data_IF_810082649243
#
_entry.id   IF_810082649243
#
_cell.length_a   1.000
_cell.length_b   1.000
_cell.length_c   1.000
_cell.angle_alpha   90.00
_cell.angle_beta   90.00
_cell.angle_gamma   90.00
#
_symmetry.space_group_name_H-M   'P 1'
#
loop_
_entity.id
_entity.type
_entity.pdbx_description
1 polymer ?
#
# COMPACT_ATOMS: atom_id res chain seq x y z
N UNK A 1 23.09 -53.93 18.02
CA UNK A 1 21.99 -53.75 18.42
C UNK A 1 21.47 -52.51 19.08
N UNK A 2 23.09 -52.55 20.31
CA UNK A 2 22.14 -51.03 21.42
C UNK A 2 22.95 -49.59 20.48
N UNK A 3 23.91 -49.98 19.86
CA UNK A 3 24.10 -48.17 19.05
C UNK A 3 23.06 -47.86 17.83
N UNK A 4 22.51 -48.67 17.26
CA UNK A 4 20.96 -48.39 16.56
C UNK A 4 19.94 -47.99 17.45
N UNK A 5 19.78 -48.83 18.50
CA UNK A 5 18.57 -47.90 19.44
C UNK A 5 18.92 -46.69 20.16
N UNK A 6 20.47 -46.16 20.12
CA UNK A 6 20.69 -45.06 20.79
C UNK A 6 20.59 -44.03 19.44
N UNK A 7 20.88 -44.24 18.27
CA UNK A 7 20.96 -43.42 17.22
C UNK A 7 19.29 -43.42 16.85
N UNK A 8 18.31 -44.17 16.87
CA UNK A 8 16.87 -44.14 16.93
C UNK A 8 16.31 -43.28 18.02
N UNK A 9 16.73 -43.18 19.49
CA UNK A 9 16.42 -42.58 20.60
C UNK A 9 16.92 -41.11 20.38
N UNK A 10 18.00 -40.91 19.93
CA UNK A 10 18.53 -39.70 19.23
C UNK A 10 17.82 -38.72 18.32
N UNK A 11 17.00 -39.82 17.38
CA UNK A 11 16.25 -39.17 15.89
C UNK A 11 15.13 -38.77 16.59
N UNK A 12 14.67 -39.33 17.32
CA UNK A 12 13.36 -39.21 18.06
C UNK A 12 13.35 -37.76 18.55
N UNK A 13 14.40 -37.65 20.04
CA UNK A 13 14.63 -36.53 20.24
C UNK A 13 14.45 -35.65 19.43
N UNK A 14 15.38 -35.45 18.58
CA UNK A 14 15.14 -34.21 17.68
C UNK A 14 14.29 -33.96 16.80
N UNK A 15 13.56 -35.14 16.42
CA UNK A 15 12.29 -34.40 16.16
C UNK A 15 11.07 -33.68 17.02
N UNK A 16 11.04 -33.98 18.58
CA UNK A 16 10.14 -33.73 19.61
C UNK A 16 11.14 -32.26 19.90
N UNK A 17 12.37 -31.75 19.82
CA UNK A 17 12.94 -30.99 19.84
C UNK A 17 11.97 -29.55 18.37
N UNK A 18 12.04 -29.81 17.62
CA UNK A 18 11.15 -29.07 16.70
C UNK A 18 9.62 -28.57 16.80
N UNK A 19 9.95 -27.43 17.28
CA UNK A 19 8.29 -26.43 16.93
C UNK A 19 7.84 -26.33 15.63
N UNK A 20 6.72 -27.33 14.91
CA UNK A 20 6.46 -27.44 13.78
C UNK A 20 5.33 -25.79 13.57
N UNK A 21 4.87 -25.95 14.35
CA UNK A 21 3.99 -24.50 14.45
C UNK A 21 4.85 -23.20 14.59
N UNK A 22 6.15 -23.05 15.10
CA UNK A 22 6.57 -21.47 15.02
C UNK A 22 7.67 -21.50 13.91
N UNK A 23 8.24 -23.20 13.27
CA UNK A 23 8.37 -23.00 12.10
C UNK A 23 8.33 -22.61 11.01
N UNK A 24 6.87 -22.96 10.59
CA UNK A 24 5.96 -22.90 9.64
C UNK A 24 5.57 -20.99 9.53
N UNK A 25 5.19 -20.28 10.30
CA UNK A 25 5.06 -19.20 10.73
C UNK A 25 6.50 -18.27 10.59
N UNK A 26 7.71 -18.96 11.23
CA UNK A 26 8.94 -18.68 10.51
C UNK A 26 9.21 -18.50 9.52
N UNK A 27 8.94 -19.56 8.62
CA UNK A 27 9.07 -19.55 6.83
C UNK A 27 7.92 -18.54 5.83
N UNK A 28 6.53 -18.64 6.69
CA UNK A 28 5.70 -17.67 6.04
C UNK A 28 6.53 -16.53 6.02
N UNK A 29 6.49 -15.71 7.21
CA UNK A 29 7.37 -14.44 7.42
C UNK A 29 8.36 -14.56 6.49
N UNK A 30 9.60 -15.43 6.46
CA UNK A 30 10.48 -15.44 5.66
C UNK A 30 9.95 -15.10 4.33
N UNK A 31 9.14 -15.86 3.69
CA UNK A 31 8.54 -15.51 2.44
C UNK A 31 8.06 -14.10 2.22
N UNK A 32 7.11 -13.79 3.25
CA UNK A 32 6.44 -12.70 3.10
C UNK A 32 7.11 -11.52 3.15
N UNK A 33 8.05 -11.38 4.50
CA UNK A 33 8.66 -10.08 4.96
C UNK A 33 9.58 -9.64 3.93
N UNK A 34 10.56 -10.97 2.82
CA UNK A 34 11.58 -11.14 1.90
C UNK A 34 11.35 -10.85 0.88
N UNK A 35 10.38 -11.08 0.76
CA UNK A 35 9.32 -11.27 -1.01
C UNK A 35 9.99 -12.42 -1.57
N UNK A 36 10.45 -13.80 -0.91
CA UNK A 36 10.86 -14.44 -1.42
C UNK A 36 9.83 -15.56 -2.23
N UNK A 37 10.51 -16.02 -3.53
CA UNK A 37 9.42 -16.91 -4.74
C UNK A 37 8.80 -18.05 -3.50
N UNK A 38 7.57 -18.57 -3.64
CA UNK A 38 6.97 -19.66 -2.98
C UNK A 38 8.04 -20.95 -3.38
N UNK A 39 9.08 -20.94 -4.79
CA UNK A 39 9.75 -22.11 -4.61
C UNK A 39 10.85 -21.86 -4.02
N UNK A 40 10.84 -21.42 -2.78
CA UNK A 40 12.17 -21.23 -1.75
C UNK A 40 12.16 -22.61 -0.98
N UNK A 41 11.00 -23.26 -0.82
CA UNK A 41 10.98 -24.73 -0.47
C UNK A 41 11.74 -25.97 -0.95
N UNK A 42 12.33 -25.58 -2.52
CA UNK A 42 12.78 -26.47 -2.89
C UNK A 42 14.04 -26.29 -3.22
N UNK A 43 14.69 -24.91 -2.51
CA UNK A 43 15.89 -24.57 -2.40
C UNK A 43 16.89 -25.51 -1.22
N UNK A 44 17.80 -25.87 -2.43
CA UNK A 44 18.89 -27.07 -1.62
C UNK A 44 20.18 -26.36 -0.45
N UNK A 45 20.12 -25.03 -0.72
CA UNK A 45 20.54 -23.44 0.19
C UNK A 45 19.79 -23.98 1.91
N UNK A 46 18.04 -23.32 1.60
CA UNK A 46 17.55 -23.99 2.59
C UNK A 46 17.29 -25.34 3.46
N UNK A 47 17.05 -26.05 2.99
CA UNK A 47 17.28 -27.38 3.23
C UNK A 47 18.72 -27.76 4.06
N UNK A 48 19.66 -26.87 3.16
CA UNK A 48 20.94 -27.32 3.95
C UNK A 48 21.18 -26.48 5.45
N UNK A 49 20.55 -25.46 5.36
CA UNK A 49 20.29 -24.39 6.68
C UNK A 49 19.78 -24.93 7.23
N UNK A 50 18.60 -25.60 7.38
CA UNK A 50 17.87 -26.22 8.36
C UNK A 50 18.60 -27.65 9.29
N UNK A 51 18.89 -28.18 7.98
CA UNK A 51 19.27 -29.58 7.99
C UNK A 51 20.88 -29.39 8.99
N UNK A 52 21.68 -28.04 8.93
CA UNK A 52 22.42 -27.87 9.75
C UNK A 52 22.53 -27.63 11.36
N UNK A 53 21.01 -27.06 11.53
CA UNK A 53 20.31 -26.97 12.53
C UNK A 53 19.89 -28.30 13.28
N UNK A 54 19.04 -28.71 12.73
CA UNK A 54 18.58 -30.28 13.25
C UNK A 54 18.56 -31.01 12.01
N UNK A 55 18.94 -32.06 11.64
CA UNK A 55 18.90 -32.78 10.66
C UNK A 55 17.33 -33.76 10.49
N UNK A 56 16.72 -33.80 11.83
CA UNK A 56 15.43 -34.39 11.42
C UNK A 56 14.56 -33.36 11.24
N UNK A 57 14.88 -32.16 10.93
CA UNK A 57 13.66 -32.02 10.35
C UNK A 57 13.32 -31.20 8.77
N UNK A 58 13.92 -32.26 8.29
CA UNK A 58 13.95 -32.31 6.35
C UNK A 58 12.44 -32.19 6.13
N UNK A 59 11.19 -33.18 6.51
CA UNK A 59 10.36 -33.18 6.80
C UNK A 59 9.65 -31.74 6.82
N UNK A 60 10.20 -30.82 7.29
CA UNK A 60 9.69 -29.09 7.50
C UNK A 60 9.38 -28.79 6.61
N UNK A 61 10.02 -28.92 5.45
CA UNK A 61 10.31 -27.83 4.49
C UNK A 61 9.75 -29.16 3.05
N UNK A 62 9.60 -30.05 3.56
CA UNK A 62 9.52 -30.68 2.04
C UNK A 62 7.96 -30.34 1.48
N UNK A 63 7.48 -29.11 1.93
CA UNK A 63 5.84 -29.12 1.18
C UNK A 63 6.04 -28.80 0.12
N UNK A 64 5.19 -28.69 -0.78
CA UNK A 64 4.96 -28.79 -2.58
C UNK A 64 4.38 -27.28 -2.46
N UNK A 65 5.22 -26.53 -3.75
CA UNK A 65 4.42 -25.49 -4.15
C UNK A 65 3.44 -24.76 -3.61
N UNK A 66 2.09 -25.40 -3.80
CA UNK A 66 0.76 -24.94 -3.64
C UNK A 66 0.46 -25.23 -1.89
N UNK A 67 1.11 -25.64 -1.35
CA UNK A 67 1.37 -25.70 0.20
C UNK A 67 1.86 -24.50 1.01
N UNK A 68 2.62 -23.15 0.09
CA UNK A 68 3.07 -22.73 0.89
C UNK A 68 1.94 -21.41 0.13
N UNK A 69 1.43 -21.36 -0.63
CA UNK A 69 0.63 -20.30 -0.95
C UNK A 69 -0.63 -20.65 -0.52
N UNK A 70 -0.85 -21.71 0.35
CA UNK A 70 -1.94 -21.54 0.98
C UNK A 70 -1.56 -21.57 2.52
N UNK A 71 -0.72 -21.89 2.92
CA UNK A 71 -0.23 -21.01 3.94
C UNK A 71 -0.17 -19.99 4.34
N UNK A 72 0.25 -19.17 3.42
CA UNK A 72 0.30 -17.53 3.12
C UNK A 72 -1.26 -17.16 3.38
N UNK A 73 -1.99 -17.86 2.67
CA UNK A 73 -3.08 -17.08 2.09
C UNK A 73 -3.99 -17.36 3.43
N UNK A 74 -3.85 -18.72 4.69
CA UNK A 74 -4.09 -18.79 5.56
C UNK A 74 -3.67 -17.75 7.01
N UNK A 75 -2.55 -17.23 6.98
CA UNK A 75 -1.79 -16.52 7.43
C UNK A 75 -2.85 -15.04 7.70
N UNK A 76 -2.53 -14.71 6.00
CA UNK A 76 -3.25 -13.43 5.79
C UNK A 76 -4.83 -13.31 6.23
N UNK A 77 -5.91 -14.34 6.73
CA UNK A 77 -6.52 -14.25 7.27
C UNK A 77 -7.01 -14.30 8.63
N UNK A 78 -5.70 -15.10 8.91
CA UNK A 78 -5.59 -14.85 10.57
C UNK A 78 -4.99 -13.23 10.76
N UNK A 79 -4.45 -12.57 10.33
CA UNK A 79 -3.50 -11.27 10.65
C UNK A 79 -4.58 -10.17 10.04
N UNK A 80 -5.01 -10.43 9.27
CA UNK A 80 -6.50 -10.06 8.62
C UNK A 80 -7.82 -9.42 9.87
N UNK A 81 -8.15 -10.47 10.22
CA UNK A 81 -8.66 -10.71 11.65
C UNK A 81 -7.83 -10.24 13.04
N UNK A 82 -7.07 -9.91 12.73
CA UNK A 82 -6.48 -9.49 14.21
C UNK A 82 -6.35 -8.57 13.86
N UNK A 83 -6.02 -7.67 13.22
CA UNK A 83 -5.98 -6.18 12.67
C UNK A 83 -7.36 -5.58 12.39
N UNK A 84 -8.41 -6.21 11.81
CA UNK A 84 -9.91 -6.05 11.78
C UNK A 84 -9.88 -5.79 13.75
N UNK A 85 -10.23 -6.64 14.70
CA UNK A 85 -10.10 -6.75 15.88
C UNK A 85 -9.41 -5.16 16.92
N UNK A 86 -8.22 -4.81 16.06
CA UNK A 86 -7.16 -4.39 16.59
C UNK A 86 -8.07 -2.41 16.21
N UNK A 87 -8.41 -2.71 14.75
CA UNK A 87 -8.86 -1.11 14.83
C UNK A 87 -10.78 -1.11 14.90
N UNK A 88 -11.36 -2.11 15.69
CA UNK A 88 -12.44 -1.95 15.90
C UNK A 88 -12.63 -1.51 17.47
N UNK A 89 -11.32 -2.25 18.34
CA UNK A 89 -11.01 -2.07 19.79
C UNK A 89 -11.16 -0.96 19.76
N UNK A 90 -9.55 0.43 19.56
CA UNK A 90 -9.16 1.27 19.30
C UNK A 90 -10.34 2.38 19.94
N UNK A 91 -10.00 3.09 20.87
CA UNK A 91 -11.20 4.18 21.53
C UNK A 91 -11.05 5.33 20.13
N UNK A 92 -9.86 5.49 19.36
CA UNK A 92 -9.36 7.02 18.91
C UNK A 92 -9.96 6.48 17.70
N UNK A 93 -10.32 7.49 16.36
CA UNK A 93 -10.75 7.61 15.48
C UNK A 93 -9.66 7.19 14.60
N UNK A 94 -9.76 6.28 13.12
CA UNK A 94 -9.67 5.98 12.26
C UNK A 94 -9.10 7.10 11.38
N UNK A 95 -8.35 7.19 10.58
CA UNK A 95 -7.97 7.71 9.50
C UNK A 95 -6.99 7.36 8.49
N UNK A 96 -8.16 6.68 7.25
CA UNK A 96 -8.04 6.00 6.17
C UNK A 96 -7.55 7.15 5.33
N UNK A 97 -6.36 6.78 4.55
CA UNK A 97 -6.14 7.15 2.81
C UNK A 97 -5.61 6.52 2.17
N UNK A 98 -6.22 7.35 0.65
CA UNK A 98 -5.72 6.29 -0.25
C UNK A 98 -4.84 6.71 -1.40
N UNK A 99 -3.84 6.16 -2.25
CA UNK A 99 -3.59 6.39 -3.40
C UNK A 99 -3.95 5.59 -4.61
N UNK A 100 -3.94 6.33 -5.82
CA UNK A 100 -4.07 5.47 -6.96
C UNK A 100 -2.93 5.85 -8.18
N UNK A 101 -2.59 4.88 -8.71
CA UNK A 101 -1.43 5.03 -9.42
C UNK A 101 -1.38 3.73 -10.49
N UNK A 102 -1.07 4.61 -11.91
CA UNK A 102 -1.02 3.30 -12.74
C UNK A 102 0.25 2.47 -12.54
N UNK A 103 0.37 1.26 -13.02
CA UNK A 103 1.37 0.39 -13.02
C UNK A 103 1.51 -0.03 -14.69
N UNK A 104 3.15 -0.30 -15.12
CA UNK A 104 3.46 -0.56 -15.96
C UNK A 104 2.90 -1.85 -17.59
N UNK A 105 2.10 -2.26 -16.70
CA UNK A 105 1.42 -2.98 -17.24
C UNK A 105 0.18 -2.48 -17.57
N UNK A 106 -0.52 -1.44 -17.55
CA UNK A 106 -1.61 -0.67 -17.84
C UNK A 106 -2.62 -0.96 -16.91
N UNK A 107 -2.45 -1.64 -15.58
CA UNK A 107 -3.32 -1.78 -14.15
C UNK A 107 -3.44 0.01 -13.66
N UNK A 108 -4.58 0.11 -13.52
CA UNK A 108 -4.99 1.16 -12.11
C UNK A 108 -4.60 -0.24 -11.05
N UNK A 109 -4.16 0.29 -9.82
CA UNK A 109 -4.08 -0.06 -8.35
C UNK A 109 -4.56 0.97 -7.65
N UNK A 110 -5.41 0.99 -6.68
CA UNK A 110 -6.09 1.72 -5.40
C UNK A 110 -5.31 0.97 -4.20
N UNK A 111 -4.10 1.67 -3.41
CA UNK A 111 -4.00 1.39 -2.08
C UNK A 111 -4.59 2.16 -1.45
N UNK A 112 -5.61 1.33 -0.40
CA UNK A 112 -6.08 2.18 0.90
C UNK A 112 -5.56 1.23 2.12
N UNK A 113 -4.75 2.56 2.77
CA UNK A 113 -4.37 2.54 4.52
C UNK A 113 -5.11 2.89 5.43
N UNK A 114 -4.71 2.59 6.64
CA UNK A 114 -5.69 3.61 7.62
C UNK A 114 -4.29 4.23 8.80
N UNK A 115 -4.19 5.28 9.13
CA UNK A 115 -3.51 5.65 10.19
C UNK A 115 -4.27 5.55 11.51
N UNK A 116 -3.85 5.08 12.55
CA UNK A 116 -4.50 4.96 13.96
C UNK A 116 -3.14 5.38 14.91
N UNK A 117 -4.02 5.45 16.54
CA UNK A 117 -3.20 5.30 17.67
C UNK A 117 -3.45 3.50 18.45
N UNK A 118 -1.99 2.72 18.26
CA UNK A 118 -2.38 1.97 19.29
C UNK A 118 -2.85 2.34 20.56
N UNK A 119 -3.72 1.43 21.22
CA UNK A 119 -4.06 1.69 22.40
C UNK A 119 -3.15 1.36 23.57
N UNK A 120 -2.52 0.60 23.60
CA UNK A 120 -0.94 -0.12 24.39
C UNK A 120 0.04 0.53 24.59
N UNK A 121 0.76 0.57 22.99
CA UNK A 121 1.88 1.48 23.10
C UNK A 121 1.72 2.58 22.97
N UNK A 122 0.85 3.18 22.35
CA UNK A 122 0.50 4.99 22.58
C UNK A 122 1.23 5.41 21.13
N UNK A 123 1.24 4.78 20.22
CA UNK A 123 2.21 4.89 19.25
C UNK A 123 1.37 5.22 17.93
N UNK A 124 1.55 6.01 16.77
CA UNK A 124 1.06 6.41 15.74
C UNK A 124 1.47 4.79 15.36
N UNK A 125 0.44 4.02 14.91
CA UNK A 125 0.36 3.13 13.86
C UNK A 125 -0.27 2.93 12.07
N UNK A 126 0.54 2.08 11.71
CA UNK A 126 -0.42 2.11 10.07
C UNK A 126 -0.16 1.15 9.17
N UNK A 127 -1.26 0.78 8.67
CA UNK A 127 -1.28 -0.19 8.05
C UNK A 127 -2.14 -0.16 6.65
N UNK A 128 -1.77 -1.42 5.72
CA UNK A 128 -2.21 -1.37 4.39
C UNK A 128 -3.90 -2.24 4.66
N UNK A 129 -4.95 -1.82 4.17
CA UNK A 129 -6.36 -2.60 4.37
C UNK A 129 -6.47 -3.05 2.88
N UNK A 130 -6.55 -2.74 2.12
CA UNK A 130 -6.33 -3.14 0.79
C UNK A 130 -5.28 -2.64 -0.40
N UNK A 131 -4.80 -3.33 -1.14
CA UNK A 131 -4.71 -3.24 -2.50
C UNK A 131 -5.23 -4.01 -3.99
N UNK A 132 -5.76 -3.04 -4.29
CA UNK A 132 -7.49 -3.26 -5.23
C UNK A 132 -7.06 -2.66 -6.85
N UNK A 133 -7.53 -3.55 -7.56
CA UNK A 133 -7.42 -3.12 -9.00
C UNK A 133 -8.73 -1.97 -9.34
N UNK A 134 -8.48 -0.75 -9.85
CA UNK A 134 -9.37 -0.31 -10.71
C UNK A 134 -9.98 -0.82 -11.92
N UNK A 135 -11.19 -0.38 -12.11
CA UNK A 135 -11.12 -0.43 -13.87
C UNK A 135 -9.92 -0.16 -14.58
N UNK A 136 -9.55 -0.81 -15.86
CA UNK A 136 -8.36 -0.60 -16.33
C UNK A 136 -7.87 1.61 -16.50
N UNK A 137 -7.15 2.04 -17.75
CA UNK A 137 -6.49 2.97 -17.49
C UNK A 137 -7.94 3.68 -19.23
N UNK A 138 -8.21 2.34 -19.93
CA UNK A 138 -8.76 2.65 -20.75
C UNK A 138 -10.74 1.90 -20.72
N UNK A 139 -10.77 1.87 -19.47
CA UNK A 139 -12.20 1.37 -18.89
C UNK A 139 -13.11 2.47 -18.40
N UNK A 140 -14.39 2.72 -18.67
CA UNK A 140 -15.29 3.53 -18.47
C UNK A 140 -15.16 4.01 -16.90
N UNK A 141 -15.00 4.76 -16.28
CA UNK A 141 -14.73 5.36 -15.04
C UNK A 141 -13.34 5.22 -14.41
N UNK A 142 -12.47 5.26 -15.04
CA UNK A 142 -11.04 4.71 -14.71
C UNK A 142 -10.64 5.79 -13.94
N UNK A 143 -9.74 6.02 -12.75
CA UNK A 143 -9.18 6.67 -12.01
C UNK A 143 -10.46 7.47 -10.65
N UNK A 144 -11.83 7.01 -11.53
CA UNK A 144 -12.82 8.18 -10.66
C UNK A 144 -13.11 7.79 -9.28
N UNK A 145 -13.89 8.95 -8.92
CA UNK A 145 -13.99 8.54 -7.14
C UNK A 145 -15.18 7.91 -6.83
N UNK A 146 -15.85 7.53 -7.69
CA UNK A 146 -17.32 6.52 -7.56
C UNK A 146 -16.97 4.88 -7.69
N UNK A 147 -15.36 4.58 -8.37
CA UNK A 147 -15.19 3.13 -8.53
C UNK A 147 -14.10 3.25 -7.49
N UNK A 148 -13.18 4.39 -6.84
CA UNK A 148 -12.63 4.18 -5.58
C UNK A 148 -13.52 4.25 -4.30
N UNK A 149 -14.91 4.81 -4.67
CA UNK A 149 -15.73 4.59 -3.41
C UNK A 149 -15.74 3.57 -3.58
N UNK A 150 -16.79 2.52 -4.35
CA UNK A 150 -16.97 0.84 -4.18
C UNK A 150 -15.95 0.39 -3.37
N UNK A 151 -14.57 0.20 -3.93
CA UNK A 151 -13.53 -0.46 -3.12
C UNK A 151 -13.21 0.09 -1.60
N UNK A 152 -13.40 1.23 -1.40
CA UNK A 152 -13.09 1.84 0.02
C UNK A 152 -14.71 1.39 0.84
N UNK A 153 -15.74 1.64 0.61
CA UNK A 153 -16.92 0.97 1.08
C UNK A 153 -16.76 -0.45 1.52
N UNK A 154 -16.60 -1.40 0.75
CA UNK A 154 -16.25 -2.69 0.80
C UNK A 154 -15.10 -3.06 2.32
N UNK A 155 -13.99 -1.97 2.35
CA UNK A 155 -13.09 -2.25 2.70
C UNK A 155 -14.11 -2.01 4.07
N UNK A 156 -14.04 -0.45 4.38
CA UNK A 156 -14.79 -0.27 5.61
C UNK A 156 -16.11 -1.16 6.38
N UNK A 157 -16.88 -1.93 5.58
CA UNK A 157 -17.63 -3.22 5.82
C UNK A 157 -17.28 -4.05 6.14
N UNK A 158 -15.87 -4.20 5.03
CA UNK A 158 -15.23 -5.73 5.53
C UNK A 158 -14.57 -5.52 6.81
N UNK A 159 -14.01 -4.68 6.83
CA UNK A 159 -13.38 -4.75 8.83
C UNK A 159 -14.53 -4.00 9.97
N UNK A 160 -15.40 -3.75 9.07
CA UNK A 160 -16.69 -3.23 10.50
C UNK A 160 -16.00 -1.67 11.09
N UNK A 161 -15.86 -1.08 10.45
CA UNK A 161 -14.78 -0.02 10.91
C UNK A 161 -15.40 1.83 10.74
N UNK A 162 -16.98 1.94 9.50
CA UNK A 162 -17.06 2.63 8.85
C UNK A 162 -17.61 3.97 10.21
N UNK A 163 -18.00 3.45 11.52
CA UNK A 163 -18.52 4.40 12.49
C UNK A 163 -17.54 4.91 13.36
N UNK A 164 -15.70 4.42 13.47
CA UNK A 164 -14.76 5.08 13.52
C UNK A 164 -14.02 5.92 12.68
N UNK A 165 -14.47 6.68 11.22
CA UNK A 165 -13.49 7.36 10.18
C UNK A 165 -13.78 8.88 10.80
N UNK A 166 -12.30 9.26 10.95
CA UNK A 166 -11.74 10.11 11.19
C UNK A 166 -11.91 11.67 10.06
N UNK A 167 -10.63 11.70 9.50
CA UNK A 167 -10.15 12.12 8.10
C UNK A 167 -9.81 10.85 7.44
N UNK A 168 -10.28 11.69 5.87
CA UNK A 168 -9.27 11.14 4.53
C UNK A 168 -8.69 11.59 3.65
N UNK A 169 -7.46 10.98 3.38
CA UNK A 169 -6.12 11.94 3.25
C UNK A 169 -6.37 11.05 1.76
N UNK A 170 -6.15 12.22 0.74
CA UNK A 170 -5.69 11.54 -0.92
C UNK A 170 -4.91 12.61 -1.46
N UNK A 171 -4.58 12.54 -2.66
CA UNK A 171 -4.18 13.36 -3.58
C UNK A 171 -4.99 14.94 -3.81
N UNK A 172 -4.58 15.87 -4.16
CA UNK A 172 -5.06 17.13 -4.89
C UNK A 172 -5.47 16.57 -6.05
N UNK A 173 -6.21 15.73 -6.56
CA UNK A 173 -7.21 14.86 -7.29
C UNK A 173 -8.78 15.76 -7.24
N UNK A 174 -9.82 16.21 -7.72
CA UNK A 174 -10.95 16.01 -7.60
C UNK A 174 -11.76 14.76 -7.66
N UNK A 175 -11.55 13.84 -8.12
CA UNK A 175 -12.23 12.22 -7.68
C UNK A 175 -11.85 12.59 -6.24
N UNK A 176 -11.10 12.62 -5.29
CA UNK A 176 -10.76 12.24 -4.11
C UNK A 176 -12.24 13.39 -3.38
N UNK A 177 -12.54 14.49 -4.26
CA UNK A 177 -14.17 15.31 -3.39
C UNK A 177 -15.12 14.66 -3.66
N UNK A 178 -15.37 13.81 -5.08
CA UNK A 178 -16.45 13.03 -5.58
C UNK A 178 -16.16 11.75 -4.10
N UNK A 179 -15.09 11.33 -4.21
CA UNK A 179 -14.92 10.30 -2.94
C UNK A 179 -15.35 10.47 -1.67
N UNK A 180 -14.45 11.47 -1.18
CA UNK A 180 -15.31 12.44 0.25
C UNK A 180 -16.62 12.93 -0.10
N UNK A 181 -17.82 13.16 -0.98
CA UNK A 181 -18.92 13.58 -0.75
C UNK A 181 -19.55 11.77 -0.66
N UNK A 182 -19.29 10.97 -1.18
CA UNK A 182 -20.01 9.61 -1.03
C UNK A 182 -19.87 9.29 0.23
N UNK A 183 -18.98 9.16 0.67
CA UNK A 183 -18.24 8.62 1.65
C UNK A 183 -19.29 9.25 3.12
N UNK A 184 -19.24 10.79 2.86
CA UNK A 184 -19.94 11.39 4.01
C UNK A 184 -21.40 10.84 3.54
N UNK A 185 -21.76 10.84 2.20
CA UNK A 185 -23.25 10.64 2.07
C UNK A 185 -23.99 8.97 3.11
N UNK A 186 -22.88 8.35 2.94
CA UNK A 186 -22.87 6.79 3.74
C UNK A 186 -23.11 7.08 5.22
N UNK A 187 -22.01 7.32 5.74
CA UNK A 187 -21.64 7.98 7.14
C UNK A 187 -23.42 8.79 7.30
N UNK A 188 -24.06 9.17 6.96
CA UNK A 188 -24.94 10.37 7.03
C UNK A 188 -26.14 9.64 7.53
N UNK A 189 -26.50 8.36 5.93
CA UNK A 189 -27.14 7.14 6.15
C UNK A 189 -27.05 6.42 7.33
N UNK A 190 -25.95 6.55 8.14
CA UNK A 190 -25.75 5.41 9.00
C UNK A 190 -25.78 6.21 10.64
N UNK A 191 -26.35 7.65 10.47
CA UNK A 191 -26.23 8.53 11.87
C UNK A 191 -24.84 8.80 12.03
N UNK A 192 -23.76 8.97 11.21
CA UNK A 192 -22.44 9.22 11.45
C UNK A 192 -22.62 10.84 10.80
N UNK A 193 -22.34 12.01 11.75
CA UNK A 193 -21.89 13.40 11.21
C UNK A 193 -20.61 13.27 10.70
N UNK A 194 -20.32 13.32 9.22
CA UNK A 194 -18.96 13.36 8.83
C UNK A 194 -19.41 14.08 7.47
N UNK A 195 -18.48 15.74 7.79
CA UNK A 195 -18.83 16.22 6.91
C UNK A 195 -17.66 16.42 5.49
N UNK A 196 -17.75 16.36 4.07
CA UNK A 196 -16.74 15.55 3.44
C UNK A 196 -15.76 17.32 3.41
N UNK A 197 -16.21 17.94 3.22
CA UNK A 197 -15.14 19.47 3.06
C UNK A 197 -14.00 19.37 4.03
N UNK A 198 -14.76 19.30 5.27
CA UNK A 198 -13.74 19.82 7.02
C UNK A 198 -13.24 18.79 7.38
N UNK A 199 -13.06 17.11 6.66
CA UNK A 199 -12.93 15.46 6.99
C UNK A 199 -12.32 15.46 5.94
N UNK A 200 -12.10 16.45 4.88
CA UNK A 200 -10.84 15.95 3.62
C UNK A 200 -9.40 16.50 4.13
N UNK A 201 -7.93 15.78 3.72
CA UNK A 201 -6.44 16.06 3.77
C UNK A 201 -6.13 16.09 2.23
N UNK A 202 -5.54 17.05 2.07
CA UNK A 202 -4.78 16.70 0.92
C UNK A 202 -3.59 16.02 1.32
N UNK A 203 -2.86 15.09 0.18
CA UNK A 203 -1.76 14.66 0.38
C UNK A 203 -0.69 15.83 0.29
N UNK A 204 0.35 15.91 1.57
CA UNK A 204 1.49 17.00 1.69
C UNK A 204 2.26 16.68 0.58
N UNK A 205 2.97 15.46 0.28
CA UNK A 205 3.59 15.30 -0.66
C UNK A 205 3.43 15.98 -2.14
N UNK A 206 1.53 15.67 -1.81
CA UNK A 206 1.10 16.07 -3.39
C UNK A 206 1.30 17.84 -3.78
N UNK A 207 1.00 18.72 -2.59
CA UNK A 207 1.49 19.62 -2.63
C UNK A 207 2.61 20.30 -2.54
N UNK A 208 3.68 19.36 -1.99
CA UNK A 208 4.88 20.05 -2.32
C UNK A 208 5.65 19.68 -4.00
N UNK A 209 5.31 18.68 -4.48
CA UNK A 209 5.30 18.03 -5.67
C UNK A 209 4.83 19.29 -6.61
N UNK A 210 3.73 20.36 -6.44
CA UNK A 210 2.89 21.09 -6.90
C UNK A 210 3.46 22.58 -6.95
N UNK A 211 3.71 22.49 -5.85
CA UNK A 211 4.40 23.76 -5.72
C UNK A 211 5.99 23.77 -6.16
N UNK A 212 6.47 22.82 -6.15
CA UNK A 212 8.03 22.63 -6.66
C UNK A 212 7.88 23.12 -8.01
N UNK A 213 6.62 22.25 -8.84
CA UNK A 213 6.44 22.32 -10.66
C UNK A 213 6.10 23.67 -10.61
N UNK A 214 5.23 24.50 -9.75
CA UNK A 214 5.27 25.70 -10.57
C UNK A 214 5.92 26.51 -9.79
N UNK A 215 7.22 26.35 -9.09
CA UNK A 215 8.17 27.20 -9.40
C UNK A 215 8.93 27.10 -10.44
N UNK A 216 9.06 25.82 -10.65
CA UNK A 216 10.69 25.43 -12.06
C UNK A 216 9.62 25.94 -13.21
N UNK A 217 8.28 25.75 -13.46
CA UNK A 217 7.68 25.78 -14.86
C UNK A 217 7.04 26.72 -15.05
N UNK A 218 6.64 27.74 -14.14
CA UNK A 218 5.82 29.03 -14.40
C UNK A 218 6.38 30.02 -14.80
N UNK A 219 6.01 30.66 -15.90
CA UNK A 219 7.18 31.34 -17.01
C UNK A 219 6.45 32.54 -16.52
N UNK A 220 5.40 33.06 -15.77
CA UNK A 220 4.48 34.48 -15.28
C UNK A 220 3.98 34.27 -14.01
N UNK A 221 4.13 35.63 -13.49
CA UNK A 221 3.06 36.16 -12.51
C UNK A 221 1.76 35.62 -12.73
N UNK A 222 1.34 35.92 -13.54
CA UNK A 222 -0.40 35.83 -14.14
C UNK A 222 -0.61 34.15 -14.34
N UNK A 223 0.37 33.41 -15.03
CA UNK A 223 0.30 32.34 -15.17
C UNK A 223 0.45 31.49 -13.18
N UNK A 224 0.91 31.67 -12.67
CA UNK A 224 1.35 31.57 -10.88
C UNK A 224 0.05 31.99 -10.30
N UNK A 225 -0.45 33.20 -10.45
CA UNK A 225 -2.00 33.74 -9.83
C UNK A 225 -2.94 32.97 -10.55
N UNK A 226 -3.16 32.27 -11.87
CA UNK A 226 -4.48 31.55 -12.15
C UNK A 226 -3.85 29.72 -11.86
N UNK A 227 -2.96 29.50 -11.96
CA UNK A 227 -2.52 28.47 -11.13
C UNK A 227 -2.82 28.41 -9.61
N UNK A 228 -2.76 29.33 -8.52
CA UNK A 228 -3.11 29.78 -7.19
C UNK A 228 -4.55 29.88 -7.43
N UNK A 229 -5.75 29.80 -8.06
CA UNK A 229 -7.04 30.24 -8.01
C UNK A 229 -7.73 29.11 -8.44
N UNK A 230 -7.08 28.04 -9.22
CA UNK A 230 -7.22 27.09 -9.42
C UNK A 230 -7.45 26.01 -8.25
N UNK A 231 -6.15 26.40 -7.83
CA UNK A 231 -5.86 25.14 -6.48
C UNK A 231 -7.13 25.54 -5.33
N UNK A 232 -7.39 26.99 -5.16
CA UNK A 232 -8.88 27.25 -4.46
C UNK A 232 -10.02 26.71 -5.44
N UNK A 233 -10.15 27.07 -6.24
CA UNK A 233 -11.93 26.95 -6.70
C UNK A 233 -11.96 25.43 -7.20
N UNK A 234 -10.65 24.08 -7.52
CA UNK A 234 -11.28 23.47 -8.27
C UNK A 234 -11.88 22.01 -7.43
N UNK A 235 -13.13 22.27 -7.01
CA UNK A 235 -14.26 21.16 -7.03
C UNK A 235 -14.55 19.76 -8.14
N UNK A 236 -13.51 20.46 -9.34
CA UNK A 236 -14.34 19.53 -10.41
C UNK A 236 -12.58 19.23 -11.22
N UNK A 237 -11.69 19.76 -11.44
CA UNK A 237 -10.57 19.73 -11.91
C UNK A 237 -8.70 19.32 -11.37
N UNK A 238 -8.28 18.10 -10.89
CA UNK A 238 -6.96 17.92 -10.83
C UNK A 238 -6.26 19.20 -11.60
N UNK A 239 -5.79 20.45 -9.92
CA UNK A 239 -4.22 20.93 -10.65
C UNK A 239 -3.42 20.07 -11.04
N UNK A 240 -3.55 18.86 -10.48
CA UNK A 240 -2.06 17.78 -10.93
C UNK A 240 -2.14 17.50 -12.22
N UNK A 241 -3.21 17.00 -12.79
CA UNK A 241 -3.18 16.27 -13.98
C UNK A 241 -3.29 17.15 -15.66
N UNK A 242 -3.79 18.31 -15.16
CA UNK A 242 -4.31 19.30 -16.26
C UNK A 242 -2.98 20.51 -16.72
N UNK A 243 -1.96 20.46 -15.48
CA UNK A 243 -0.95 21.24 -14.94
C UNK A 243 -0.25 20.62 -16.01
N UNK A 244 0.11 18.92 -15.25
CA UNK A 244 1.23 18.06 -16.12
C UNK A 244 0.99 17.86 -17.35
N UNK A 245 -0.20 17.84 -17.77
CA UNK A 245 -0.26 17.56 -19.55
C UNK A 245 -0.12 18.51 -20.23
N UNK A 246 -0.62 19.98 -19.95
CA UNK A 246 -0.36 21.07 -20.63
C UNK A 246 1.25 21.58 -20.35
N UNK A 247 1.65 21.06 -19.41
CA UNK A 247 3.39 21.34 -19.01
C UNK A 247 4.16 20.14 -19.57
N UNK A 248 3.39 19.30 -20.40
CA UNK A 248 4.43 17.92 -20.90
C UNK A 248 5.22 18.38 -21.60
N UNK A 249 4.75 18.68 -22.62
CA UNK A 249 5.62 19.39 -23.98
C UNK A 249 6.84 20.52 -23.04
N UNK A 250 5.91 21.53 -22.48
CA UNK A 250 6.81 22.16 -21.95
C UNK A 250 7.52 21.98 -20.66
N UNK A 251 7.80 20.87 -20.66
CA UNK A 251 8.72 20.44 -19.54
C UNK A 251 10.07 19.60 -19.78
N UNK A 252 9.88 18.76 -20.89
CA UNK A 252 11.25 18.31 -22.14
C UNK A 252 11.88 19.60 -22.45
N UNK A 253 11.31 20.80 -22.62
CA UNK A 253 11.76 22.35 -23.42
C UNK A 253 12.43 22.98 -22.14
N UNK A 254 11.54 22.22 -20.80
CA UNK A 254 11.90 23.79 -19.49
C UNK A 254 12.95 23.08 -18.60
N UNK A 255 12.96 21.88 -18.58
CA UNK A 255 14.05 21.04 -18.31
C UNK A 255 15.24 21.31 -18.67
N UNK A 256 15.63 21.36 -20.17
CA UNK A 256 16.34 22.01 -20.82
C UNK A 256 17.09 24.10 -20.63
N UNK A 257 15.95 24.40 -20.40
CA UNK A 257 16.00 25.84 -20.28
C UNK A 257 16.59 26.33 -18.53
N UNK A 258 16.29 25.30 -17.77
CA UNK A 258 16.75 25.64 -16.38
C UNK A 258 18.23 25.35 -15.85
N UNK A 259 19.52 24.94 -17.18
CA UNK A 259 20.44 25.12 -16.65
C UNK A 259 21.22 24.24 -16.14
N UNK A 260 21.82 24.31 -15.06
CA UNK A 260 22.46 23.16 -14.41
C UNK A 260 21.44 21.98 -13.63
N UNK A 261 20.53 22.67 -13.56
CA UNK A 261 19.09 21.96 -12.82
C UNK A 261 18.43 21.13 -14.33
N UNK A 262 18.41 21.54 -15.08
CA UNK A 262 18.43 20.36 -16.05
C UNK A 262 19.08 19.28 -16.12
N UNK A 263 20.06 19.96 -16.19
CA UNK A 263 21.01 18.91 -16.19
C UNK A 263 20.79 17.51 -15.44
N UNK A 264 20.79 18.11 -13.56
CA UNK A 264 20.75 16.72 -12.65
C UNK A 264 19.43 16.55 -13.10
N UNK A 265 18.19 17.16 -13.22
CA UNK A 265 17.63 16.26 -13.48
C UNK A 265 17.39 15.04 -14.79
N UNK A 266 17.93 15.70 -15.89
CA UNK A 266 18.54 14.75 -17.22
C UNK A 266 19.18 13.60 -16.81
N UNK A 267 20.19 13.26 -16.42
CA UNK A 267 21.00 12.85 -14.84
C UNK A 267 20.14 11.75 -14.09
N UNK A 268 19.51 12.24 -13.53
CA UNK A 268 18.44 11.55 -12.54
C UNK A 268 17.68 10.71 -12.97
N UNK A 269 16.94 11.41 -14.29
CA UNK A 269 16.38 10.29 -15.41
C UNK A 269 16.88 9.32 -15.90
N UNK A 270 17.85 9.29 -16.49
CA UNK A 270 18.65 8.64 -16.90
C UNK A 270 19.17 7.38 -15.81
N UNK A 271 19.59 7.85 -15.20
CA UNK A 271 19.70 6.78 -14.03
C UNK A 271 18.74 5.35 -13.59
N UNK A 272 17.34 6.37 -13.57
CA UNK A 272 16.61 5.95 -12.85
C UNK A 272 15.93 4.55 -14.52
N UNK A 273 15.83 5.41 -15.48
CA UNK A 273 15.56 4.37 -16.68
C UNK A 273 16.57 3.24 -17.05
N UNK A 274 17.55 3.54 -16.36
CA UNK A 274 19.10 2.37 -16.12
C UNK A 274 18.73 1.38 -14.86
N UNK A 275 18.29 1.24 -14.11
CA UNK A 275 18.12 0.44 -13.22
C UNK A 275 17.04 -0.52 -13.24
N UNK A 276 16.89 -0.84 -14.51
CA UNK A 276 16.52 -2.22 -14.72
C UNK A 276 17.11 -3.09 -15.40
#
# INVERSE_FOLDING_TARGET
>A
MHAAKQLAKREETLRHAINHKAALEALIQLVTVRNLSYNCSSWPELHALISAVNPAADDLISLSHGSIQKLVSNSFCVHKDMLRRKLQSTPWKLHPFADVWSAPNHKALLGICVKFVDPDAKEALQALLALSELPGLDGPGSHGGAEQWKLLQHVLENYNIWNKVGFYTGDNHGSNDKLCRLLGNYLQKKGVDWEAKSRRIRCHGHIVNLAVQAFLFIDSKEAARAALEHIEDADESAFGTDFSERIKPQRAQGWRRLGPLGKVHNISIYMRENDY
#
